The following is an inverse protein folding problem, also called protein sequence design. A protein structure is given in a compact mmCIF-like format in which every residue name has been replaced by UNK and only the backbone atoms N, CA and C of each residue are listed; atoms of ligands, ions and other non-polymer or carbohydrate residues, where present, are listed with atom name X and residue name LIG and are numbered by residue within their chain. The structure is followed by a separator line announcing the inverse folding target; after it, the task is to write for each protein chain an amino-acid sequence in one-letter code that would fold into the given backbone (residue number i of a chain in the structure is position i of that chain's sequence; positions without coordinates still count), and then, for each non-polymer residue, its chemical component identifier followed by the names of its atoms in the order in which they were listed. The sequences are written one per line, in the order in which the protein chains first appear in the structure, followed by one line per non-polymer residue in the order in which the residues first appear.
data_IF_665415415988
#
_entry.id   IF_665415415988
#
_cell.length_a   1.000
_cell.length_b   1.000
_cell.length_c   1.000
_cell.angle_alpha   90.00
_cell.angle_beta   90.00
_cell.angle_gamma   90.00
#
_symmetry.space_group_name_H-M   'P 1'
#
loop_
_entity.id
_entity.type
_entity.pdbx_description
1 polymer ?
#
# COMPACT_ATOMS: atom_id res chain seq x y z
N UNK A 1 30.88 -48.10 22.44
CA UNK A 1 29.95 -46.98 21.80
C UNK A 1 29.08 -46.06 22.61
N UNK A 2 29.94 -45.39 21.96
CA UNK A 2 30.07 -43.57 22.24
C UNK A 2 29.58 -42.47 21.41
N UNK A 3 28.27 -42.20 21.88
CA UNK A 3 27.05 -40.97 20.80
C UNK A 3 28.10 -39.97 20.59
N UNK A 4 27.78 -40.34 19.15
CA UNK A 4 28.64 -39.19 18.51
C UNK A 4 27.46 -38.02 18.24
N UNK A 5 27.94 -37.11 19.02
CA UNK A 5 27.64 -35.68 19.27
C UNK A 5 26.98 -35.36 17.30
N UNK A 6 25.64 -34.19 17.57
CA UNK A 6 25.03 -33.98 17.04
C UNK A 6 25.80 -32.63 16.67
N UNK A 7 27.01 -32.31 15.75
CA UNK A 7 27.54 -31.64 15.21
C UNK A 7 27.59 -31.64 13.66
N UNK A 8 26.46 -31.20 13.26
CA UNK A 8 25.86 -31.27 11.80
C UNK A 8 24.26 -30.83 11.18
N UNK A 9 23.86 -29.71 12.18
CA UNK A 9 22.85 -29.05 11.50
C UNK A 9 22.03 -27.88 12.16
N UNK A 10 23.36 -26.39 12.01
CA UNK A 10 23.03 -25.39 12.16
C UNK A 10 23.36 -25.37 10.35
N UNK A 11 22.58 -25.39 9.56
CA UNK A 11 22.19 -25.14 8.19
C UNK A 11 22.05 -23.45 8.35
N UNK A 12 22.37 -22.84 8.42
CA UNK A 12 22.41 -20.95 8.73
C UNK A 12 21.16 -21.00 7.61
N UNK A 13 19.68 -20.41 8.55
CA UNK A 13 18.75 -20.27 7.76
C UNK A 13 18.70 -19.50 6.37
N UNK A 14 18.55 -19.94 5.09
CA UNK A 14 18.45 -19.01 4.13
C UNK A 14 18.23 -17.55 4.39
N UNK A 15 19.04 -17.04 3.91
CA UNK A 15 18.59 -15.44 4.27
C UNK A 15 17.55 -14.92 3.53
N UNK A 16 16.36 -14.52 4.61
CA UNK A 16 14.97 -14.63 4.21
C UNK A 16 15.04 -13.18 4.23
N UNK A 17 14.32 -12.04 3.32
CA UNK A 17 14.43 -10.66 3.65
C UNK A 17 13.65 -9.80 2.27
N UNK A 18 12.85 -8.28 3.08
CA UNK A 18 12.38 -7.62 2.28
C UNK A 18 12.62 -6.45 2.41
N UNK A 19 12.34 -5.35 1.21
CA UNK A 19 12.35 -4.16 1.33
C UNK A 19 11.59 -3.32 -0.04
N UNK A 20 10.77 -2.33 0.90
CA UNK A 20 9.72 -1.95 0.44
C UNK A 20 9.93 -0.47 0.22
N UNK A 21 10.54 0.61 -1.01
CA UNK A 21 10.60 1.24 -1.98
C UNK A 21 9.29 2.02 -2.23
N UNK A 22 9.28 2.71 -1.44
CA UNK A 22 8.12 3.79 -1.47
C UNK A 22 8.34 5.43 -2.51
N UNK A 23 7.94 5.78 -3.60
CA UNK A 23 8.34 6.86 -4.31
C UNK A 23 7.67 7.85 -3.65
N UNK A 24 7.67 8.15 -2.09
CA UNK A 24 6.97 9.29 -1.56
C UNK A 24 8.15 9.68 -0.13
N UNK A 25 8.50 10.96 0.40
CA UNK A 25 8.63 11.34 1.65
C UNK A 25 8.32 10.08 2.46
N UNK A 26 8.89 9.98 4.06
CA UNK A 26 9.03 8.88 4.97
C UNK A 26 7.35 10.07 5.46
N UNK A 27 6.87 11.29 6.01
CA UNK A 27 6.16 11.81 6.29
C UNK A 27 4.48 11.20 5.94
N UNK A 28 4.38 10.59 4.01
CA UNK A 28 3.53 10.40 3.35
C UNK A 28 3.34 8.93 3.64
N UNK A 29 4.62 7.84 3.95
CA UNK A 29 3.95 6.66 3.77
C UNK A 29 3.72 6.19 5.28
N UNK A 30 4.29 6.73 6.35
CA UNK A 30 3.90 6.10 7.93
C UNK A 30 1.94 6.06 7.64
N UNK A 31 0.91 6.79 7.31
CA UNK A 31 -0.45 6.45 7.58
C UNK A 31 -0.55 5.29 6.90
N UNK A 32 -0.26 4.89 5.61
CA UNK A 32 -0.41 3.27 4.77
C UNK A 32 0.30 2.64 5.42
N UNK A 33 2.05 2.74 6.01
CA UNK A 33 2.19 1.54 6.36
C UNK A 33 1.55 1.11 8.07
N UNK A 34 0.86 2.36 8.46
CA UNK A 34 0.51 1.91 9.88
C UNK A 34 -0.61 0.81 9.78
N UNK A 35 -1.47 0.75 8.69
CA UNK A 35 -2.61 0.38 8.23
C UNK A 35 -2.45 -1.70 8.06
N UNK A 36 -0.56 -1.61 7.50
CA UNK A 36 -0.63 -3.20 7.43
C UNK A 36 -0.21 -3.81 8.42
N UNK A 37 -0.51 -2.98 9.83
CA UNK A 37 -0.70 -3.90 11.41
C UNK A 37 0.93 -5.05 11.43
N UNK A 38 1.75 -4.29 10.78
CA UNK A 38 3.08 -4.68 11.08
C UNK A 38 4.25 -3.78 11.62
N UNK A 39 4.74 -4.50 12.32
CA UNK A 39 6.38 -3.90 12.66
C UNK A 39 7.20 -3.44 11.64
N UNK A 40 7.59 -2.24 11.18
CA UNK A 40 8.44 -1.77 10.27
C UNK A 40 9.48 -0.40 10.20
N UNK A 41 10.78 -0.57 10.03
CA UNK A 41 11.49 0.61 9.66
C UNK A 41 11.31 1.27 8.80
N UNK A 42 11.22 3.09 8.78
CA UNK A 42 10.91 3.54 7.53
C UNK A 42 12.31 4.85 7.54
N UNK A 43 13.05 4.60 6.97
CA UNK A 43 14.22 5.79 6.50
C UNK A 43 13.94 5.91 4.93
N UNK A 44 14.34 7.48 4.76
CA UNK A 44 14.73 8.07 3.87
C UNK A 44 15.91 7.18 2.77
N UNK A 45 15.37 7.28 1.25
CA UNK A 45 16.09 6.36 0.48
C UNK A 45 16.51 7.19 -0.76
N UNK A 46 16.31 8.55 -0.74
CA UNK A 46 17.00 9.35 -1.27
C UNK A 46 15.71 10.87 -1.53
N UNK A 47 15.95 11.71 -1.83
CA UNK A 47 15.06 12.65 -1.98
C UNK A 47 13.36 12.69 -2.29
N UNK A 48 12.86 11.94 -2.97
CA UNK A 48 11.61 11.85 -3.52
C UNK A 48 11.18 10.02 -3.16
N UNK A 49 12.24 9.18 -2.43
CA UNK A 49 11.79 7.51 -1.88
C UNK A 49 12.17 7.90 -0.08
N UNK A 50 11.17 6.78 0.37
CA UNK A 50 11.81 6.33 1.28
C UNK A 50 11.56 4.91 1.16
N UNK A 51 12.16 3.98 1.83
CA UNK A 51 12.34 2.68 2.35
C UNK A 51 11.56 1.69 3.74
N UNK A 52 10.73 1.16 3.51
CA UNK A 52 10.74 0.31 4.76
C UNK A 52 11.29 -0.68 4.87
N UNK A 53 11.53 -0.77 6.01
CA UNK A 53 12.59 -2.27 6.23
C UNK A 53 11.17 -3.20 7.64
N UNK A 54 10.69 -3.95 6.87
CA UNK A 54 9.77 -5.02 7.75
C UNK A 54 10.37 -6.17 8.46
N UNK A 55 9.84 -6.03 9.83
CA UNK A 55 10.51 -6.76 10.94
C UNK A 55 10.37 -8.60 10.02
N UNK A 56 9.02 -8.80 9.34
CA UNK A 56 8.85 -10.08 8.42
C UNK A 56 8.21 -11.13 9.23
N UNK A 57 7.57 -10.59 10.40
CA UNK A 57 6.62 -11.83 11.41
C UNK A 57 5.83 -12.50 10.87
N UNK A 58 5.47 -12.94 9.47
CA UNK A 58 4.58 -13.83 9.01
C UNK A 58 5.34 -14.74 7.84
N UNK A 59 6.36 -14.52 7.65
CA UNK A 59 7.18 -15.37 6.83
C UNK A 59 8.73 -15.82 7.89
N UNK A 60 8.38 -15.26 8.74
CA UNK A 60 9.55 -15.64 10.01
C UNK A 60 9.20 -16.89 11.20
N UNK A 61 8.08 -16.77 10.89
CA UNK A 61 6.91 -17.66 11.54
C UNK A 61 7.15 -18.95 10.61
N UNK A 62 7.32 -18.86 9.30
CA UNK A 62 7.17 -19.65 8.13
C UNK A 62 5.04 -19.99 8.21
N UNK A 63 4.25 -19.07 8.34
CA UNK A 63 3.08 -19.23 7.84
C UNK A 63 2.52 -18.72 6.22
N UNK A 64 3.56 -18.03 5.77
CA UNK A 64 3.39 -17.40 4.74
C UNK A 64 4.57 -17.50 3.63
N UNK A 65 4.96 -17.29 2.61
CA UNK A 65 5.93 -17.21 1.56
C UNK A 65 6.39 -15.65 1.75
N UNK A 66 7.73 -15.30 1.77
CA UNK A 66 8.03 -13.62 2.03
C UNK A 66 7.05 -13.29 0.39
N UNK A 67 7.04 -13.64 -1.19
CA UNK A 67 6.79 -13.15 -1.68
C UNK A 67 5.68 -12.76 -1.64
N UNK A 68 4.44 -14.08 -1.34
CA UNK A 68 3.14 -13.14 -1.20
C UNK A 68 2.81 -12.13 -0.29
N UNK A 69 3.37 -12.74 1.17
CA UNK A 69 3.14 -11.19 1.98
C UNK A 69 3.53 -9.90 1.33
N UNK A 70 4.91 -9.91 0.92
CA UNK A 70 5.72 -8.70 0.47
C UNK A 70 4.79 -7.62 -0.61
N UNK A 71 3.98 -8.76 -1.32
CA UNK A 71 3.56 -8.05 -2.77
C UNK A 71 1.50 -8.04 -2.78
N UNK A 72 1.49 -8.76 -1.19
CA UNK A 72 0.10 -7.82 -0.19
C UNK A 72 0.32 -6.51 -0.18
N UNK A 73 1.42 -6.29 0.62
CA UNK A 73 2.04 -5.07 1.33
C UNK A 73 1.69 -4.11 0.41
N UNK A 74 3.27 -4.08 -0.49
CA UNK A 74 2.71 -3.20 -1.40
C UNK A 74 1.47 -2.75 -2.58
N UNK A 75 0.75 -3.94 -2.52
CA UNK A 75 -0.66 -3.50 -3.40
C UNK A 75 -0.98 -2.47 -2.15
N UNK A 76 -1.18 -3.62 -0.83
CA UNK A 76 -1.82 -2.73 0.47
C UNK A 76 -1.44 -0.99 0.78
N UNK A 77 -0.47 -0.74 0.34
CA UNK A 77 0.17 0.09 0.61
C UNK A 77 -0.02 1.77 -0.52
N UNK A 78 -0.40 1.29 -1.76
CA UNK A 78 -0.98 1.74 -2.87
C UNK A 78 -2.26 2.07 -3.03
N UNK A 79 -3.09 1.44 -1.59
CA UNK A 79 -4.86 1.94 -1.83
C UNK A 79 -4.45 3.21 -1.34
N UNK A 80 -5.17 3.77 -2.14
CA UNK A 80 -5.87 5.34 -1.87
C UNK A 80 -4.42 6.66 -2.25
N UNK A 81 -3.74 6.34 -2.48
CA UNK A 81 -2.22 7.20 -3.04
C UNK A 81 -1.97 6.93 -4.53
N UNK A 82 -1.41 8.12 -4.91
CA UNK A 82 -0.94 8.09 -6.38
C UNK A 82 0.45 7.74 -6.65
N UNK A 83 1.04 7.60 -5.35
CA UNK A 83 2.84 6.87 -5.67
C UNK A 83 3.02 5.61 -6.02
N UNK A 84 3.96 4.99 -6.62
CA UNK A 84 3.95 3.52 -6.99
C UNK A 84 4.64 3.15 -5.84
N UNK A 85 4.96 1.50 -5.30
CA UNK A 85 5.41 0.61 -4.29
C UNK A 85 6.48 0.14 -4.87
N UNK A 86 7.76 -0.19 -4.96
CA UNK A 86 8.44 -1.28 -5.39
C UNK A 86 8.73 -1.90 -4.03
N UNK A 87 8.49 -3.32 -4.26
CA UNK A 87 8.96 -4.21 -3.30
C UNK A 87 10.63 -5.32 -3.80
N UNK A 88 11.24 -5.13 -3.00
CA UNK A 88 12.20 -6.20 -3.55
C UNK A 88 12.17 -7.13 -2.37
N UNK A 89 12.05 -8.33 -2.51
CA UNK A 89 11.86 -9.50 -1.64
C UNK A 89 13.20 -10.49 -1.86
N UNK A 90 13.69 -11.34 -1.38
CA UNK A 90 14.45 -12.67 -1.53
C UNK A 90 14.38 -13.48 -0.31
N UNK A 91 14.45 -15.37 -0.58
CA UNK A 91 14.63 -16.21 0.19
C UNK A 91 15.27 -17.46 -0.24
N UNK A 92 15.32 -18.45 0.45
CA UNK A 92 16.80 -19.54 0.04
C UNK A 92 16.40 -19.86 -1.39
N UNK A 93 15.33 -19.54 -2.04
CA UNK A 93 15.31 -20.69 -3.47
C UNK A 93 15.26 -19.42 -4.31
N UNK A 94 14.62 -18.37 -4.10
CA UNK A 94 14.05 -16.94 -5.22
C UNK A 94 14.41 -15.78 -4.67
N UNK A 95 14.71 -14.97 -5.48
CA UNK A 95 14.52 -13.54 -5.38
C UNK A 95 13.72 -12.54 -6.25
N UNK A 96 13.30 -11.41 -6.36
CA UNK A 96 12.37 -10.98 -7.02
C UNK A 96 11.76 -9.30 -6.49
N UNK A 97 11.38 -8.67 -7.51
CA UNK A 97 10.82 -7.45 -7.37
C UNK A 97 9.40 -7.46 -7.73
N UNK A 98 8.39 -6.77 -6.92
CA UNK A 98 7.23 -6.16 -7.61
C UNK A 98 6.92 -5.09 -7.68
N UNK A 99 6.06 -4.26 -7.97
CA UNK A 99 5.59 -2.85 -8.45
C UNK A 99 4.60 -2.77 -8.68
N UNK A 100 3.98 -2.22 -7.26
CA UNK A 100 2.50 -1.97 -7.50
C UNK A 100 2.42 -0.59 -7.58
N UNK A 101 1.10 -0.01 -8.11
CA UNK A 101 1.11 1.19 -8.57
C UNK A 101 -0.69 1.74 -8.59
N UNK A 102 -1.66 2.32 -7.60
CA UNK A 102 -2.67 2.36 -7.29
C UNK A 102 -3.74 1.03 -8.02
N UNK A 103 -4.61 1.34 -8.90
CA UNK A 103 -5.52 0.17 -9.41
C UNK A 103 -5.06 -0.76 -10.37
N UNK A 104 -3.72 -0.40 -10.94
CA UNK A 104 -2.59 -1.02 -12.13
C UNK A 104 -2.46 -2.36 -11.18
N UNK A 105 -2.52 -3.58 -12.34
CA UNK A 105 -2.27 -5.13 -11.97
C UNK A 105 -1.05 -4.83 -11.71
N UNK A 106 -0.35 -5.38 -10.79
CA UNK A 106 1.43 -4.96 -10.00
C UNK A 106 1.96 -6.21 -11.20
N UNK A 107 3.51 -5.45 -11.52
CA UNK A 107 4.32 -6.40 -12.17
C UNK A 107 5.34 -6.46 -11.49
N UNK A 108 6.09 -7.88 -11.82
CA UNK A 108 7.24 -7.88 -11.15
C UNK A 108 7.92 -8.93 -11.79
N UNK A 109 9.01 -9.55 -11.89
CA UNK A 109 10.25 -10.42 -11.99
C UNK A 109 11.01 -11.08 -10.67
N UNK A 110 11.21 -12.18 -11.23
CA UNK A 110 11.85 -13.03 -10.30
C UNK A 110 12.74 -13.83 -11.09
N UNK A 111 13.95 -14.51 -10.07
CA UNK A 111 15.19 -14.84 -10.39
C UNK A 111 14.67 -16.27 -9.27
N UNK A 112 16.11 -17.27 -9.79
CA UNK A 112 15.75 -18.65 -8.77
C UNK A 112 16.81 -17.70 -7.78
N UNK A 113 17.57 -18.30 -7.06
CA UNK A 113 18.73 -18.23 -6.26
C UNK A 113 20.11 -18.25 -6.77
N UNK A 114 20.33 -18.78 -7.52
CA UNK A 114 21.42 -18.99 -8.36
C UNK A 114 21.77 -17.34 -8.96
N UNK A 115 20.48 -16.85 -9.53
CA UNK A 115 20.29 -15.69 -10.47
C UNK A 115 19.87 -16.16 -11.68
N UNK A 116 19.50 -17.38 -11.81
CA UNK A 116 18.73 -18.05 -13.13
C UNK A 116 17.45 -16.98 -13.16
N UNK A 117 16.99 -16.63 -14.56
CA UNK A 117 15.49 -15.52 -15.16
C UNK A 117 14.67 -16.94 -14.68
N UNK A 118 13.44 -16.54 -13.93
CA UNK A 118 12.42 -17.34 -14.10
C UNK A 118 10.88 -16.32 -14.35
N UNK A 119 11.12 -15.02 -14.69
CA UNK A 119 9.93 -14.11 -15.26
C UNK A 119 9.71 -14.31 -16.54
N UNK A 120 9.15 -13.39 -16.81
CA UNK A 120 9.05 -13.03 -18.30
C UNK A 120 9.26 -11.58 -18.55
N UNK A 121 10.20 -11.22 -19.86
CA UNK A 121 10.52 -10.58 -20.10
C UNK A 121 9.76 -9.10 -20.02
N UNK A 122 8.60 -9.47 -20.57
CA UNK A 122 8.07 -8.20 -21.19
C UNK A 122 7.73 -7.64 -19.54
N UNK A 123 7.58 -8.25 -18.43
CA UNK A 123 7.42 -7.55 -17.09
C UNK A 123 8.57 -6.59 -16.90
N UNK A 124 9.72 -6.74 -17.55
CA UNK A 124 10.97 -5.51 -17.28
C UNK A 124 10.47 -4.38 -18.08
N UNK A 125 10.02 -4.51 -19.38
CA UNK A 125 9.60 -3.18 -19.96
C UNK A 125 8.27 -2.40 -19.39
N UNK A 126 7.18 -3.51 -19.16
CA UNK A 126 6.07 -2.66 -18.38
C UNK A 126 6.94 -2.06 -16.98
N UNK A 127 7.61 -2.77 -16.28
CA UNK A 127 8.26 -1.89 -14.86
C UNK A 127 8.72 -0.77 -15.40
N UNK A 128 9.88 -0.54 -16.48
CA UNK A 128 10.59 0.55 -16.64
C UNK A 128 9.27 1.37 -16.99
N UNK A 129 8.43 1.05 -18.04
CA UNK A 129 7.66 2.23 -18.26
C UNK A 129 6.97 2.95 -17.10
N UNK A 130 6.72 2.48 -16.09
CA UNK A 130 5.56 2.52 -15.12
C UNK A 130 6.37 4.04 -14.16
N UNK A 131 7.57 3.37 -13.88
CA UNK A 131 8.51 3.96 -13.09
C UNK A 131 8.64 5.09 -13.55
N UNK A 132 9.12 5.27 -15.38
CA UNK A 132 9.74 6.50 -15.83
C UNK A 132 10.87 6.05 -16.19
N UNK A 133 11.44 5.52 -16.28
CA UNK A 133 13.11 4.61 -16.51
C UNK A 133 13.49 5.58 -18.25
N UNK A 134 14.32 5.81 -18.33
CA UNK A 134 14.91 5.95 -19.66
C UNK A 134 14.92 4.64 -20.54
N UNK A 135 14.12 5.04 -21.74
CA UNK A 135 13.48 3.79 -22.63
C UNK A 135 14.38 3.03 -23.30
N UNK A 136 16.18 3.76 -22.87
CA UNK A 136 17.87 3.56 -23.81
C UNK A 136 18.44 2.84 -22.78
N UNK A 137 19.16 3.59 -21.62
CA UNK A 137 19.83 3.41 -21.03
C UNK A 137 19.49 2.52 -19.97
N UNK A 138 18.26 3.03 -19.11
CA UNK A 138 18.12 2.19 -18.30
C UNK A 138 17.13 1.01 -18.81
N UNK A 139 16.20 0.94 -19.61
CA UNK A 139 16.01 -0.25 -20.20
C UNK A 139 17.09 -1.65 -20.45
N UNK A 140 18.23 -0.99 -21.03
CA UNK A 140 18.99 -1.68 -21.93
C UNK A 140 19.86 -2.36 -20.45
N UNK A 141 20.23 -1.48 -19.12
CA UNK A 141 20.96 -2.37 -18.35
C UNK A 141 19.91 -3.29 -17.60
N UNK A 142 18.54 -2.99 -17.12
CA UNK A 142 17.37 -4.19 -17.30
C UNK A 142 17.31 -5.10 -17.96
N UNK A 143 17.72 -4.92 -18.93
CA UNK A 143 17.50 -6.41 -19.72
C UNK A 143 18.79 -7.36 -19.45
N UNK A 144 19.76 -6.46 -19.49
CA UNK A 144 21.18 -7.60 -19.27
C UNK A 144 21.02 -8.07 -18.55
N UNK A 145 19.96 -7.42 -16.98
CA UNK A 145 19.39 -8.00 -15.81
C UNK A 145 19.21 -9.47 -16.01
N UNK A 146 17.90 -9.36 -17.16
CA UNK A 146 16.99 -10.81 -17.41
C UNK A 146 18.01 -11.73 -18.38
N UNK A 147 19.04 -11.41 -18.19
CA UNK A 147 19.90 -12.49 -19.76
C UNK A 147 20.73 -13.20 -18.44
N UNK A 148 21.21 -14.88 -19.16
CA UNK A 148 21.99 -15.71 -18.10
C UNK A 148 22.99 -15.00 -17.57
N UNK A 149 23.61 -15.11 -16.46
CA UNK A 149 25.06 -15.27 -15.78
C UNK A 149 25.17 -15.69 -14.85
N UNK A 150 26.34 -16.48 -14.99
CA UNK A 150 26.47 -17.60 -13.82
C UNK A 150 27.68 -17.37 -12.60
N UNK A 151 27.62 -15.88 -12.95
CA UNK A 151 28.74 -14.94 -11.87
C UNK A 151 27.69 -14.36 -11.05
N UNK A 152 26.44 -13.99 -11.23
CA UNK A 152 25.69 -13.13 -10.93
C UNK A 152 24.68 -13.26 -10.28
N UNK A 153 24.57 -13.97 -8.69
CA UNK A 153 23.10 -14.80 -8.18
C UNK A 153 21.90 -13.59 -7.63
N UNK A 154 20.88 -14.47 -7.25
CA UNK A 154 19.87 -13.48 -7.41
C UNK A 154 19.79 -12.21 -6.58
N UNK A 155 20.64 -12.31 -5.93
CA UNK A 155 20.78 -10.92 -4.79
C UNK A 155 21.60 -9.80 -5.57
N UNK A 156 22.92 -10.70 -6.24
CA UNK A 156 23.06 -9.51 -6.97
C UNK A 156 22.37 -8.93 -7.96
N UNK A 157 21.56 -9.59 -8.55
CA UNK A 157 20.42 -8.97 -9.88
C UNK A 157 19.54 -7.91 -9.25
N UNK A 158 19.04 -8.28 -7.87
CA UNK A 158 18.02 -6.98 -6.95
C UNK A 158 19.20 -6.11 -6.85
N UNK A 159 20.52 -6.02 -6.11
CA UNK A 159 21.40 -4.78 -6.34
C UNK A 159 21.80 -4.50 -7.74
N UNK A 160 21.84 -4.80 -9.35
CA UNK A 160 21.76 -4.25 -10.00
C UNK A 160 20.47 -3.90 -10.50
N UNK A 161 19.37 -4.07 -10.01
CA UNK A 161 17.74 -3.10 -10.40
C UNK A 161 18.09 -1.93 -9.38
N UNK A 162 18.52 -1.91 -8.24
CA UNK A 162 18.94 -0.81 -7.42
C UNK A 162 19.55 -0.06 -8.00
N UNK A 163 20.66 -0.40 -8.73
CA UNK A 163 21.80 0.59 -9.27
C UNK A 163 21.43 0.88 -10.40
N UNK A 164 20.30 0.36 -10.87
CA UNK A 164 19.54 1.48 -12.32
C UNK A 164 19.00 2.53 -11.62
N UNK A 165 18.18 2.60 -10.52
CA UNK A 165 16.97 3.51 -9.59
C UNK A 165 18.19 4.04 -9.07
N UNK A 166 19.17 4.40 -9.18
CA UNK A 166 20.46 5.15 -8.12
C UNK A 166 19.82 6.72 -9.62
N UNK A 167 19.86 6.30 -10.68
CA UNK A 167 19.64 7.38 -12.20
C UNK A 167 18.08 8.18 -11.27
N UNK A 168 17.01 7.62 -10.89
CA UNK A 168 15.88 7.95 -10.44
C UNK A 168 15.85 8.09 -8.94
N UNK A 169 17.22 8.66 -8.63
CA UNK A 169 16.93 9.04 -7.01
C UNK A 169 17.07 8.57 -5.88
N UNK A 170 16.84 6.90 -6.22
CA UNK A 170 16.95 5.86 -5.27
C UNK A 170 17.93 5.78 -4.50
N UNK A 171 17.95 6.04 -3.28
CA UNK A 171 19.50 5.82 -2.49
C UNK A 171 19.11 5.60 -1.55
N UNK A 172 19.58 4.09 -1.02
CA UNK A 172 19.30 3.31 -0.06
C UNK A 172 20.33 3.47 0.90
N UNK A 173 19.77 3.94 2.66
CA UNK A 173 21.00 3.93 3.46
C UNK A 173 22.18 2.88 3.25
N UNK A 174 23.30 3.00 4.29
CA UNK A 174 24.05 2.72 4.58
C UNK A 174 23.85 1.19 5.48
N UNK A 175 24.36 -0.17 4.35
CA UNK A 175 24.10 -1.43 5.11
C UNK A 175 22.18 -1.84 4.34
N UNK A 176 21.44 -1.49 3.43
CA UNK A 176 20.21 -1.93 3.43
C UNK A 176 20.65 -2.51 2.01
N UNK A 177 21.12 -3.81 2.24
CA UNK A 177 21.66 -4.76 1.00
C UNK A 177 20.34 -6.11 0.73
N UNK A 178 20.07 -5.76 -0.60
CA UNK A 178 19.55 -7.08 -0.92
C UNK A 178 20.01 -8.45 -0.99
N UNK A 179 19.62 -9.06 -0.58
CA UNK A 179 20.16 -10.79 0.17
C UNK A 179 20.76 -10.92 1.30
N UNK A 180 20.22 -9.70 2.19
CA UNK A 180 21.41 -9.55 3.54
C UNK A 180 19.66 -10.11 4.55
N UNK A 181 19.89 -11.27 5.76
CA UNK A 181 19.21 -11.92 6.40
C UNK A 181 18.30 -10.36 7.04
N UNK A 182 16.75 -10.88 7.11
CA UNK A 182 16.08 -9.40 7.85
C UNK A 182 16.51 -8.73 9.16
N UNK A 183 16.97 -9.63 10.26
CA UNK A 183 17.86 -9.03 11.39
C UNK A 183 19.09 -8.34 11.12
N UNK A 184 20.18 -8.29 10.30
CA UNK A 184 20.74 -7.61 9.33
C UNK A 184 20.30 -6.11 8.47
N UNK A 185 18.92 -6.14 7.82
CA UNK A 185 18.18 -5.24 7.55
C UNK A 185 17.87 -4.31 8.71
N UNK A 186 17.49 -4.75 9.82
CA UNK A 186 16.89 -3.95 11.04
C UNK A 186 17.71 -3.63 11.67
N UNK A 187 18.98 -4.28 11.94
CA UNK A 187 20.31 -3.84 12.86
C UNK A 187 20.58 -2.14 11.58
N UNK A 188 21.16 -2.70 10.47
CA UNK A 188 21.13 -1.70 9.83
C UNK A 188 20.47 -0.18 9.62
N UNK A 189 19.36 -0.06 9.69
CA UNK A 189 18.30 0.76 9.53
C UNK A 189 18.25 1.31 10.93
N UNK A 190 18.22 0.55 12.00
CA UNK A 190 18.37 1.00 13.26
C UNK A 190 19.63 2.21 14.04
N UNK A 191 20.65 1.90 12.97
CA UNK A 191 21.76 2.85 12.55
C UNK A 191 21.41 4.69 12.51
N UNK A 192 20.38 4.35 11.43
CA UNK A 192 19.94 5.56 10.40
C UNK A 192 19.55 6.99 11.67
N UNK A 193 19.95 7.81 10.95
CA UNK A 193 20.10 9.17 12.44
C UNK A 193 18.30 9.09 12.12
N UNK A 194 17.85 9.09 10.92
CA UNK A 194 16.64 9.66 10.78
C UNK A 194 15.29 8.27 11.02
N UNK A 195 15.35 6.99 11.41
CA UNK A 195 14.89 5.79 11.25
C UNK A 195 13.47 6.72 12.02
N UNK A 196 12.60 5.83 11.21
CA UNK A 196 11.37 5.95 12.52
C UNK A 196 10.37 4.52 12.88
N UNK A 197 10.32 4.33 13.49
CA UNK A 197 9.39 2.77 13.94
C UNK A 197 7.85 2.85 13.88
N UNK A 198 7.88 1.69 12.78
CA UNK A 198 6.42 1.99 12.26
C UNK A 198 5.69 0.38 12.84
N UNK A 199 4.32 0.69 13.98
CA UNK A 199 3.68 -0.40 14.28
C UNK A 199 2.58 -0.26 15.12
N UNK A 200 2.02 -1.06 15.73
CA UNK A 200 0.74 -0.69 16.62
C UNK A 200 1.57 -0.01 18.23
N UNK A 201 0.84 1.20 18.17
CA UNK A 201 0.98 2.14 18.98
C UNK A 201 0.72 1.34 20.48
N UNK A 202 1.55 1.13 21.78
CA UNK A 202 1.27 0.73 22.40
C UNK A 202 2.34 1.86 23.28
N UNK A 203 2.01 2.83 23.85
CA UNK A 203 2.40 3.82 24.73
C UNK A 203 3.90 4.28 24.60
N UNK A 204 4.02 5.76 23.78
CA UNK A 204 5.09 6.45 24.61
C UNK A 204 5.60 7.73 23.64
N UNK A 205 5.36 9.03 24.27
CA UNK A 205 5.45 10.54 23.74
C UNK A 205 4.81 11.26 23.88
N UNK A 206 3.79 10.89 25.15
CA UNK A 206 3.54 12.45 26.04
C UNK A 206 4.39 12.98 26.85
N UNK A 207 5.02 13.74 26.47
CA UNK A 207 5.60 14.90 26.85
C UNK A 207 5.38 15.16 28.69
N UNK A 208 6.54 14.48 29.15
CA UNK A 208 6.16 14.96 30.84
C UNK A 208 6.65 16.64 30.81
N UNK A 209 6.89 17.24 30.31
CA UNK A 209 6.71 19.03 30.63
C UNK A 209 5.70 19.28 30.24
N UNK A 210 5.00 19.61 31.40
CA UNK A 210 5.24 21.16 32.61
C UNK A 210 3.99 20.46 33.91
N UNK A 211 4.61 20.71 34.84
CA UNK A 211 3.41 20.64 35.77
C UNK A 211 2.98 21.66 36.09
N UNK A 212 1.25 21.81 36.53
CA UNK A 212 0.47 23.10 36.82
C UNK A 212 -0.57 22.48 37.34
N UNK A 213 -1.16 23.27 38.76
CA UNK A 213 -1.72 23.35 40.03
C UNK A 213 -3.31 23.09 39.76
N UNK A 214 -3.95 21.76 40.30
CA UNK A 214 -5.09 22.12 40.22
C UNK A 214 -5.81 22.89 41.08
N UNK A 215 -5.79 23.97 41.07
CA UNK A 215 -6.29 24.80 41.80
C UNK A 215 -7.77 25.22 41.72
N UNK A 216 -8.58 25.38 42.88
CA UNK A 216 -10.35 25.23 42.44
C UNK A 216 -10.78 26.60 41.84
N UNK A 217 -9.98 27.16 40.58
CA UNK A 217 -10.20 28.32 39.59
C UNK A 217 -10.73 28.31 38.28
N UNK A 218 -10.06 26.95 38.00
CA UNK A 218 -11.11 26.09 36.28
C UNK A 218 -12.51 26.45 36.50
N UNK A 219 -13.23 25.96 37.58
CA UNK A 219 -14.46 26.11 37.61
C UNK A 219 -15.14 27.05 37.68
N UNK A 220 -14.83 28.24 37.90
CA UNK A 220 -15.38 29.57 37.60
C UNK A 220 -14.94 29.82 36.04
N UNK A 221 -14.20 29.72 35.64
CA UNK A 221 -13.83 30.29 34.40
C UNK A 221 -14.54 29.25 33.05
N UNK A 222 -15.28 28.30 33.57
CA UNK A 222 -15.71 27.87 32.57
C UNK A 222 -17.44 28.09 32.69
N UNK A 223 -18.02 28.23 34.21
CA UNK A 223 -18.84 28.72 33.85
C UNK A 223 -19.92 30.21 33.36
N UNK A 224 -18.80 31.06 33.79
CA UNK A 224 -18.53 32.68 32.79
C UNK A 224 -19.02 31.98 31.02
N UNK A 225 -18.09 31.27 30.63
CA UNK A 225 -18.18 30.64 29.09
C UNK A 225 -19.20 30.61 28.81
N UNK A 226 -20.02 29.68 29.61
CA UNK A 226 -21.29 29.38 29.23
C UNK A 226 -22.51 30.14 29.56
N UNK A 227 -22.54 31.51 30.34
CA UNK A 227 -23.16 32.53 29.97
C UNK A 227 -22.59 33.16 29.28
N UNK A 228 -22.11 33.69 28.57
CA UNK A 228 -21.37 34.20 27.63
C UNK A 228 -22.01 34.11 26.63
N UNK A 229 -22.01 32.61 26.11
CA UNK A 229 -22.59 32.02 25.11
C UNK A 229 -24.48 32.23 25.03
N UNK A 230 -25.22 32.10 26.70
CA UNK A 230 -26.46 32.13 26.52
C UNK A 230 -26.67 33.45 26.11
N UNK A 231 -25.93 34.45 26.48
CA UNK A 231 -26.38 35.99 25.93
C UNK A 231 -26.19 36.56 24.65
N UNK A 232 -25.47 35.79 23.84
CA UNK A 232 -24.95 36.22 22.35
C UNK A 232 -26.72 36.01 21.36
N UNK A 233 -27.10 34.58 22.23
CA UNK A 233 -27.98 33.61 21.33
C UNK A 233 -29.35 34.02 22.00
N UNK A 234 -29.35 35.20 22.89
CA UNK A 234 -31.10 35.96 22.76
C UNK A 234 -30.96 37.41 22.02
N UNK A 235 -29.63 37.95 21.93
CA UNK A 235 -29.51 39.26 20.88
C UNK A 235 -30.00 38.76 19.65
N UNK A 236 -29.72 37.43 19.08
CA UNK A 236 -29.70 36.85 17.37
C UNK A 236 -31.50 36.55 17.24
N UNK A 237 -32.17 36.37 18.78
CA UNK A 237 -33.42 36.19 17.96
C UNK A 237 -34.30 37.06 18.29
N UNK A 238 -34.08 38.90 18.71
CA UNK A 238 -34.46 39.59 18.51
C UNK A 238 -34.58 40.99 17.55
N UNK A 239 -33.96 40.41 16.27
CA UNK A 239 -33.31 41.07 15.26
C UNK A 239 -33.98 40.73 14.15
N UNK A 240 -35.23 40.05 13.82
CA UNK A 240 -35.61 39.66 12.43
C UNK A 240 -37.09 40.66 12.09
N UNK A 241 -37.56 41.85 12.37
CA UNK A 241 -38.84 42.05 11.78
C UNK A 241 -38.55 43.04 11.20
N UNK A 242 -38.66 42.97 9.71
CA UNK A 242 -38.98 44.13 8.92
C UNK A 242 -37.79 44.06 7.70
N UNK A 243 -37.93 44.39 6.51
CA UNK A 243 -38.87 45.05 5.74
C UNK A 243 -38.49 44.56 4.12
N UNK A 244 -39.91 44.19 3.04
CA UNK A 244 -39.99 44.46 2.26
C UNK A 244 -38.80 43.90 1.20
N UNK A 245 -39.57 43.28 -0.13
CA UNK A 245 -39.76 43.00 -1.55
C UNK A 245 -39.18 44.18 -1.95
N UNK A 246 -38.44 44.00 -3.29
CA UNK A 246 -39.03 44.29 -4.72
C UNK A 246 -38.29 43.40 -5.58
N UNK A 247 -39.14 43.10 -6.65
CA UNK A 247 -39.03 42.90 -8.10
C UNK A 247 -38.03 42.17 -8.98
N UNK A 248 -38.90 41.03 -10.09
CA UNK A 248 -38.37 40.50 -11.01
C UNK A 248 -37.51 41.56 -12.45
N UNK A 249 -36.66 41.31 -13.19
CA UNK A 249 -36.66 41.20 -14.47
C UNK A 249 -36.17 39.95 -14.71
N UNK A 250 -36.58 38.79 -15.82
CA UNK A 250 -36.67 39.32 -17.24
C UNK A 250 -35.02 39.02 -17.96
N UNK A 251 -35.87 37.69 -18.73
CA UNK A 251 -34.64 36.65 -19.59
C UNK A 251 -33.95 37.45 -20.57
N UNK A 252 -32.84 36.06 -20.06
CA UNK A 252 -32.32 36.56 -21.82
C UNK A 252 -31.38 35.24 -22.06
N UNK A 253 -31.67 34.60 -23.41
CA UNK A 253 -31.66 33.48 -24.20
C UNK A 253 -30.02 33.05 -24.60
N UNK A 254 -29.56 32.46 -24.59
CA UNK A 254 -27.91 32.54 -24.70
C UNK A 254 -27.30 31.13 -24.81
N UNK A 255 -27.14 30.28 -26.60
CA UNK A 255 -26.80 29.59 -27.17
C UNK A 255 -25.74 28.81 -26.21
N UNK A 256 -26.51 27.39 -26.68
CA UNK A 256 -25.65 25.91 -26.39
C UNK A 256 -25.14 25.50 -27.25
N UNK A 257 -23.97 25.48 -26.12
CA UNK A 257 -22.72 24.74 -27.10
C UNK A 257 -22.59 22.98 -27.23
N UNK A 258 -22.03 22.36 -27.86
CA UNK A 258 -22.84 20.96 -28.97
C UNK A 258 -21.70 19.89 -27.62
N UNK A 259 -21.98 19.16 -27.34
CA UNK A 259 -22.19 17.65 -27.03
C UNK A 259 -21.25 16.87 -27.75
N UNK A 260 -20.49 16.43 -27.26
CA UNK A 260 -19.71 15.12 -28.49
C UNK A 260 -20.39 13.89 -27.61
N UNK A 261 -20.79 13.22 -29.14
CA UNK A 261 -21.10 11.78 -29.79
C UNK A 261 -20.68 10.69 -29.15
N UNK A 262 -20.61 9.84 -28.12
CA UNK A 262 -20.33 8.45 -28.13
C UNK A 262 -20.39 7.34 -29.41
N UNK A 263 -19.20 7.09 -29.96
CA UNK A 263 -18.72 6.36 -31.05
C UNK A 263 -19.30 4.85 -30.84
N UNK A 264 -20.01 4.49 -31.53
CA UNK A 264 -20.76 3.12 -31.44
C UNK A 264 -20.46 1.70 -32.12
N UNK A 265 -19.52 1.32 -32.01
CA UNK A 265 -18.87 -0.09 -32.80
C UNK A 265 -19.42 -1.49 -31.11
N UNK A 266 -19.92 -2.37 -31.82
CA UNK A 266 -20.42 -3.10 -33.03
C UNK A 266 -19.90 -4.77 -32.75
N UNK A 267 -20.79 -5.59 -32.34
CA UNK A 267 -20.67 -6.75 -32.10
C UNK A 267 -20.06 -7.98 -31.80
N UNK A 268 -20.51 -9.35 -30.82
CA UNK A 268 -20.77 -10.08 -29.49
C UNK A 268 -19.71 -11.39 -29.43
N UNK A 269 -20.30 -11.80 -28.36
CA UNK A 269 -20.33 -12.82 -27.99
C UNK A 269 -18.66 -13.20 -26.94
N UNK A 270 -18.67 -13.78 -25.53
CA UNK A 270 -19.37 -14.92 -25.14
C UNK A 270 -19.24 -13.82 -23.21
N UNK A 271 -20.08 -14.11 -22.65
CA UNK A 271 -19.83 -14.29 -21.00
C UNK A 271 -21.19 -14.38 -20.16
N UNK A 272 -21.31 -15.63 -19.62
CA UNK A 272 -22.03 -15.72 -18.59
C UNK A 272 -21.24 -16.41 -17.41
N UNK A 273 -19.14 -16.83 -17.88
CA UNK A 273 -18.86 -17.74 -16.88
C UNK A 273 -18.18 -16.53 -15.85
N UNK A 274 -18.01 -15.41 -15.79
CA UNK A 274 -17.54 -14.36 -14.51
C UNK A 274 -18.35 -14.24 -13.49
N UNK A 275 -19.87 -14.35 -13.93
CA UNK A 275 -20.81 -14.23 -12.68
C UNK A 275 -21.09 -15.54 -11.83
N UNK A 276 -20.88 -16.58 -11.97
CA UNK A 276 -20.45 -17.39 -11.44
C UNK A 276 -19.23 -17.55 -9.84
N UNK A 277 -18.14 -17.23 -10.76
CA UNK A 277 -16.86 -17.27 -10.28
C UNK A 277 -17.07 -16.53 -9.37
N UNK A 278 -17.76 -14.97 -9.06
CA UNK A 278 -17.96 -14.15 -8.00
C UNK A 278 -18.23 -14.52 -6.59
N UNK A 279 -19.76 -15.57 -7.62
CA UNK A 279 -20.29 -15.95 -6.04
C UNK A 279 -20.33 -16.87 -5.13
N UNK A 280 -18.51 -17.98 -5.91
CA UNK A 280 -17.97 -18.92 -5.51
C UNK A 280 -16.86 -18.22 -4.22
N UNK A 281 -16.27 -17.27 -4.54
CA UNK A 281 -15.15 -16.59 -4.23
C UNK A 281 -15.76 -15.78 -2.99
N UNK A 282 -16.82 -15.13 -2.84
CA UNK A 282 -17.53 -14.12 -1.39
C UNK A 282 -17.78 -15.27 -0.33
N UNK A 283 -18.60 -16.12 -0.66
CA UNK A 283 -18.42 -17.87 0.60
C UNK A 283 -17.37 -17.50 1.61
N UNK A 284 -16.98 -18.54 1.27
CA UNK A 284 -15.15 -18.87 1.79
C UNK A 284 -14.69 -17.55 2.58
N UNK A 285 -14.77 -15.93 2.22
CA UNK A 285 -14.79 -14.79 2.82
C UNK A 285 -15.44 -14.31 3.96
N UNK A 286 -16.31 -14.78 3.81
CA UNK A 286 -17.39 -14.14 4.76
C UNK A 286 -17.96 -15.18 5.97
N UNK A 287 -17.72 -16.82 5.96
CA UNK A 287 -17.44 -17.70 6.70
C UNK A 287 -15.61 -17.73 7.44
N UNK A 288 -14.85 -17.28 6.70
CA UNK A 288 -13.68 -16.84 7.46
C UNK A 288 -13.56 -15.48 8.49
N UNK A 289 -14.49 -14.45 7.94
CA UNK A 289 -14.56 -13.42 8.62
C UNK A 289 -15.41 -13.75 10.15
N UNK A 290 -16.20 -15.28 9.76
CA UNK A 290 -16.76 -15.38 11.06
C UNK A 290 -16.25 -16.10 12.30
N UNK A 291 -15.54 -16.78 11.39
CA UNK A 291 -14.34 -17.60 12.48
C UNK A 291 -13.42 -16.77 13.03
N UNK A 292 -12.79 -15.50 12.64
CA UNK A 292 -11.87 -15.03 13.29
C UNK A 292 -12.41 -13.62 14.14
N UNK A 293 -13.82 -13.14 13.99
CA UNK A 293 -14.50 -11.99 14.74
C UNK A 293 -13.55 -11.10 14.56
N UNK A 294 -13.57 -10.62 13.32
CA UNK A 294 -12.69 -9.46 12.40
C UNK A 294 -14.51 -8.72 12.23
N UNK A 295 -14.63 -7.47 12.81
CA UNK A 295 -15.94 -6.99 12.39
C UNK A 295 -16.15 -6.34 10.93
N UNK A 296 -14.50 -6.04 10.57
CA UNK A 296 -14.18 -4.77 9.03
C UNK A 296 -14.35 -6.33 7.86
N UNK A 297 -13.85 -7.54 7.81
CA UNK A 297 -14.20 -8.62 7.02
C UNK A 297 -15.33 -9.06 6.59
N UNK A 298 -16.45 -8.89 7.60
CA UNK A 298 -18.12 -9.43 7.57
C UNK A 298 -18.42 -8.11 6.95
N UNK A 299 -18.17 -7.23 7.09
CA UNK A 299 -18.79 -5.87 6.31
C UNK A 299 -18.20 -5.52 4.48
N UNK A 300 -17.10 -6.13 4.65
CA UNK A 300 -16.08 -5.89 3.24
C UNK A 300 -17.28 -7.27 2.54
N UNK A 301 -16.89 -8.51 3.21
CA UNK A 301 -17.85 -9.19 2.41
C UNK A 301 -19.27 -9.33 2.36
N UNK A 302 -20.22 -8.37 3.39
CA UNK A 302 -21.45 -8.24 2.86
C UNK A 302 -21.67 -6.91 1.71
N UNK A 303 -20.80 -6.19 2.16
CA UNK A 303 -20.79 -5.33 0.33
C UNK A 303 -20.07 -6.12 -1.16
N UNK A 304 -19.48 -7.09 -0.76
CA UNK A 304 -18.90 -7.63 -2.08
C UNK A 304 -20.69 -8.36 -2.37
N UNK A 305 -21.31 -9.33 -1.49
CA UNK A 305 -22.59 -9.97 -1.69
C UNK A 305 -23.50 -8.84 -2.13
N UNK A 306 -23.65 -7.88 -1.61
CA UNK A 306 -24.81 -6.62 -2.00
C UNK A 306 -24.53 -6.15 -3.36
N UNK A 307 -23.06 -5.78 -3.73
CA UNK A 307 -22.74 -5.84 -4.49
C UNK A 307 -23.14 -6.61 -6.21
N UNK A 308 -23.08 -8.15 -5.64
CA UNK A 308 -22.86 -9.22 -6.69
C UNK A 308 -24.71 -9.04 -6.86
N UNK A 309 -25.38 -9.04 -5.92
CA UNK A 309 -26.69 -9.13 -6.36
C UNK A 309 -27.49 -7.86 -7.18
N UNK A 310 -27.13 -6.88 -6.65
CA UNK A 310 -27.38 -5.47 -7.64
C UNK A 310 -26.77 -5.67 -8.73
N UNK A 311 -26.06 -6.44 -9.16
CA UNK A 311 -25.87 -6.84 -10.78
C UNK A 311 -26.44 -7.59 -11.52
N UNK A 312 -26.91 -8.54 -10.74
CA UNK A 312 -28.20 -9.80 -10.78
C UNK A 312 -29.58 -9.49 -11.23
N UNK A 313 -30.18 -8.23 -10.08
CA UNK A 313 -31.23 -7.41 -10.61
C UNK A 313 -31.41 -6.61 -11.63
N UNK A 314 -30.49 -5.81 -11.78
CA UNK A 314 -30.42 -5.42 -13.20
C UNK A 314 -30.13 -5.42 -14.67
N UNK A 315 -30.04 -6.60 -14.88
CA UNK A 315 -29.69 -7.76 -15.89
C UNK A 315 -30.95 -8.36 -16.19
N UNK A 316 -32.09 -8.63 -15.20
CA UNK A 316 -33.07 -9.62 -15.38
C UNK A 316 -34.66 -8.48 -15.42
N UNK A 317 -34.26 -6.48 -15.43
CA UNK A 317 -35.18 -6.19 -15.73
C UNK A 317 -34.94 -5.44 -17.06
N UNK A 318 -34.01 -5.87 -17.50
CA UNK A 318 -33.47 -5.06 -19.37
C UNK A 318 -33.70 -6.47 -20.53
N UNK A 319 -34.26 -7.22 -19.71
CA UNK A 319 -34.69 -8.80 -21.20
C UNK A 319 -36.23 -8.87 -20.69
N UNK A 320 -37.22 -8.04 -21.20
CA UNK A 320 -38.97 -8.82 -21.26
C UNK A 320 -38.43 -9.83 -22.16
N UNK A 321 -38.84 -10.75 -21.72
CA UNK A 321 -38.93 -12.23 -22.70
C UNK A 321 -39.66 -12.00 -24.36
N UNK A 322 -38.74 -12.24 -24.95
CA UNK A 322 -39.77 -12.77 -26.24
C UNK A 322 -39.26 -14.40 -26.45
#
# INVERSE_FOLDING_TARGET
MSTESSRGADRARPASGALLLCRAEPGSVVPAARLLHERMLLARAGDEWSVLVPEGGPWRSGADPVERVVNGWAIALTVGVSWPVLALWWDGERAGFTLAAGFRRPVGYVWLADGTPAGVEEAVRTFADRLGLDPVLDMQALEELTEPDADADAAARLSGVLAVLTREGVFLPPGLVPGDPTDTLLEAALFQPDTRRIGTDGSDGRSATDGDERGPRGRRQKQNQEEARGRAREQEQEGTREVREPARPGGVTGAGLPAPRPFRAGGPHSVPALALVQVAAGLPLAVWGLRHRSGGWILAGTVLLAQGTLTLTGHVLTHPRD
#
